data_IF_132600172965
#
_entry.id   IF_132600172965
#
_cell.length_a   1.000
_cell.length_b   1.000
_cell.length_c   1.000
_cell.angle_alpha   90.00
_cell.angle_beta   90.00
_cell.angle_gamma   90.00
#
_symmetry.space_group_name_H-M   'P 1'
#
loop_
_entity.id
_entity.type
_entity.pdbx_description
1 polymer ?
#
# COMPACT_ATOMS: atom_id res chain seq x y z
N UNK A 1 21.74 -5.36 -4.11
CA UNK A 1 20.19 -4.42 -4.51
C UNK A 1 20.84 -2.67 -4.15
N UNK A 2 19.66 -2.31 -4.06
CA UNK A 2 19.87 -0.27 -3.34
C UNK A 2 18.79 -0.18 -2.18
N UNK A 3 18.01 0.78 -1.95
CA UNK A 3 17.08 1.26 -1.41
C UNK A 3 15.73 1.25 -1.59
N UNK A 4 14.67 0.88 -1.11
CA UNK A 4 13.49 0.71 -1.85
C UNK A 4 12.34 1.46 -0.88
N UNK A 5 11.06 2.50 -1.32
CA UNK A 5 10.55 2.65 -0.91
C UNK A 5 8.89 2.17 -0.64
N UNK A 6 8.62 1.25 -0.02
CA UNK A 6 7.70 0.64 0.44
C UNK A 6 6.38 1.58 0.64
N UNK A 7 4.96 0.92 0.41
CA UNK A 7 3.50 1.46 1.31
C UNK A 7 3.22 0.07 1.35
N UNK A 8 2.63 0.16 2.75
CA UNK A 8 2.14 -0.70 3.98
C UNK A 8 1.25 -0.42 3.88
N UNK A 9 0.11 -1.67 4.04
CA UNK A 9 -0.97 -1.72 4.54
C UNK A 9 -1.16 -1.54 6.07
N UNK A 10 -2.85 -1.50 6.23
CA UNK A 10 -3.37 -0.88 7.25
C UNK A 10 -2.95 -2.10 8.46
N UNK A 11 -2.82 -1.47 10.10
CA UNK A 11 -2.28 -2.39 10.94
C UNK A 11 -2.71 -3.86 11.01
N UNK A 12 -4.18 -4.02 10.94
CA UNK A 12 -5.43 -5.24 10.51
C UNK A 12 -5.03 -5.95 9.58
N UNK A 13 -4.86 -5.62 8.21
CA UNK A 13 -4.10 -5.97 7.56
C UNK A 13 -2.72 -6.23 7.48
N UNK A 14 -2.25 -6.05 7.67
CA UNK A 14 -0.65 -5.93 8.02
C UNK A 14 -0.75 -7.12 8.75
N UNK A 15 -1.25 -6.97 10.38
CA UNK A 15 -1.34 -8.79 11.00
C UNK A 15 -1.31 -9.57 10.37
N UNK A 16 -2.82 -9.66 9.50
CA UNK A 16 -3.31 -10.79 8.61
C UNK A 16 -1.94 -11.34 7.61
N UNK A 17 -1.40 -10.88 7.14
CA UNK A 17 -0.66 -11.29 5.27
C UNK A 17 0.72 -11.26 6.84
N UNK A 18 1.00 -10.94 7.53
CA UNK A 18 2.15 -11.62 8.22
C UNK A 18 2.14 -12.85 8.54
N UNK A 19 0.64 -13.18 9.54
CA UNK A 19 0.63 -14.37 9.77
C UNK A 19 0.66 -15.57 8.48
N UNK A 20 -0.08 -14.78 7.43
CA UNK A 20 -0.03 -15.72 5.88
C UNK A 20 0.87 -16.45 5.52
N UNK A 21 2.31 -15.03 5.60
CA UNK A 21 3.41 -14.75 5.17
C UNK A 21 4.28 -16.12 5.52
N UNK A 22 3.89 -16.65 6.90
CA UNK A 22 4.61 -17.03 7.75
C UNK A 22 4.46 -18.79 7.29
N UNK A 23 3.19 -18.95 6.27
CA UNK A 23 3.18 -20.64 6.00
C UNK A 23 4.27 -21.21 5.22
N UNK A 24 4.27 -22.36 5.33
CA UNK A 24 5.66 -22.91 4.93
C UNK A 24 5.13 -24.85 4.86
N UNK A 25 4.80 -25.19 3.36
CA UNK A 25 4.40 -26.00 2.97
C UNK A 25 5.40 -27.35 3.71
N UNK A 26 4.42 -28.14 4.27
CA UNK A 26 4.67 -29.87 4.62
C UNK A 26 4.88 -30.85 3.57
N UNK A 27 5.74 -31.83 3.89
CA UNK A 27 7.22 -31.90 4.24
C UNK A 27 8.21 -30.74 3.51
N UNK A 28 9.07 -30.28 4.30
CA UNK A 28 10.24 -29.10 3.54
C UNK A 28 11.18 -29.72 2.87
N UNK A 29 10.99 -29.66 1.63
CA UNK A 29 11.78 -30.08 -0.02
C UNK A 29 12.97 -28.79 0.04
N UNK A 30 13.75 -28.47 0.85
CA UNK A 30 15.04 -27.12 0.91
C UNK A 30 15.93 -27.75 1.15
N UNK A 31 17.12 -27.67 0.23
CA UNK A 31 18.51 -27.15 0.04
C UNK A 31 19.08 -26.76 1.54
N UNK A 32 19.76 -27.12 2.48
CA UNK A 32 20.62 -26.31 3.69
C UNK A 32 21.18 -25.23 3.43
N UNK A 33 21.56 -24.64 2.01
CA UNK A 33 21.62 -23.08 1.45
C UNK A 33 20.83 -22.46 0.83
N UNK A 34 19.72 -23.14 1.04
CA UNK A 34 18.57 -22.35 0.40
C UNK A 34 18.10 -20.60 0.79
N UNK A 35 17.81 -19.63 0.71
CA UNK A 35 17.26 -18.52 0.64
C UNK A 35 15.76 -18.27 0.43
N UNK A 36 15.26 -19.48 0.46
CA UNK A 36 13.70 -19.35 0.53
C UNK A 36 12.96 -19.11 1.28
N UNK A 37 11.90 -18.50 1.72
CA UNK A 37 11.46 -18.31 2.52
C UNK A 37 11.76 -17.30 3.36
N UNK A 38 12.79 -16.11 3.48
CA UNK A 38 12.99 -14.97 4.92
C UNK A 38 11.87 -14.54 5.02
N UNK A 39 11.98 -13.83 6.13
CA UNK A 39 11.08 -13.00 6.60
C UNK A 39 10.73 -11.38 5.96
N UNK A 40 9.73 -11.19 5.68
CA UNK A 40 9.73 -9.51 5.22
C UNK A 40 8.56 -9.27 5.62
N UNK A 41 8.29 -7.67 5.56
CA UNK A 41 7.04 -7.01 5.84
C UNK A 41 6.19 -6.86 4.60
N UNK A 42 4.50 -7.25 4.82
CA UNK A 42 3.83 -7.36 3.39
C UNK A 42 3.83 -5.56 3.73
N UNK A 43 4.32 -5.72 1.46
CA UNK A 43 4.28 -4.48 1.05
C UNK A 43 3.94 -4.36 0.12
N UNK A 44 3.87 -3.31 -0.61
CA UNK A 44 3.86 -2.92 -1.92
C UNK A 44 5.09 -1.27 -2.49
N UNK A 45 5.79 -2.47 -3.47
CA UNK A 45 7.13 -1.40 -3.62
C UNK A 45 6.89 -0.22 -4.86
N UNK A 46 7.07 1.08 -3.88
CA UNK A 46 6.72 2.37 -4.39
C UNK A 46 7.66 2.71 -5.95
N UNK A 47 8.97 2.24 -5.72
CA UNK A 47 10.30 3.00 -5.97
C UNK A 47 11.64 1.87 -5.32
N UNK A 48 12.29 1.61 -5.86
CA UNK A 48 13.85 1.72 -5.91
C UNK A 48 14.86 1.93 -6.52
N UNK A 49 15.76 2.40 -5.83
CA UNK A 49 16.75 2.87 -6.52
C UNK A 49 18.38 2.50 -6.01
N UNK A 50 19.49 3.10 -6.44
CA UNK A 50 20.60 2.32 -5.83
C UNK A 50 21.65 3.22 -4.99
N UNK A 51 21.21 4.57 -4.89
CA UNK A 51 21.93 5.31 -4.37
C UNK A 51 20.94 6.45 -3.57
N UNK A 52 21.08 6.67 -2.08
CA UNK A 52 20.28 7.45 -0.81
C UNK A 52 21.52 8.90 -0.77
N UNK A 53 21.27 10.21 -1.32
CA UNK A 53 21.75 10.63 -1.14
C UNK A 53 21.65 11.85 0.18
N UNK A 54 22.09 11.98 1.06
CA UNK A 54 22.43 12.77 2.18
C UNK A 54 20.84 13.78 2.60
N UNK A 55 21.03 14.10 1.61
CA UNK A 55 19.53 15.08 1.72
C UNK A 55 18.09 14.35 1.16
N UNK A 56 18.20 13.48 1.65
CA UNK A 56 17.10 12.76 0.84
C UNK A 56 16.17 12.61 2.40
N UNK A 57 14.91 13.16 2.06
CA UNK A 57 14.03 13.38 3.17
C UNK A 57 12.49 12.81 2.80
N UNK A 58 12.17 11.86 3.48
CA UNK A 58 11.23 10.76 3.13
C UNK A 58 9.87 11.93 3.66
N UNK A 59 10.06 13.05 4.36
CA UNK A 59 9.35 14.21 4.90
C UNK A 59 8.52 14.86 3.64
N UNK A 60 9.42 14.94 2.67
CA UNK A 60 9.35 15.55 1.71
C UNK A 60 8.57 15.76 0.73
N UNK A 61 8.52 14.59 0.41
CA UNK A 61 7.34 13.82 -0.59
C UNK A 61 6.08 14.35 -0.11
N UNK A 62 5.51 14.90 -1.06
CA UNK A 62 4.21 15.80 -1.64
C UNK A 62 2.69 14.60 -1.18
N UNK A 63 2.74 14.34 -0.12
CA UNK A 63 1.54 13.00 0.26
C UNK A 63 0.50 14.08 0.90
N UNK A 64 0.56 14.86 1.07
CA UNK A 64 -0.34 15.58 1.81
C UNK A 64 -1.75 15.74 0.94
N UNK A 65 -2.90 15.54 1.54
CA UNK A 65 -4.10 15.94 0.72
C UNK A 65 -4.16 14.76 -0.26
N UNK A 66 -3.65 13.26 0.08
CA UNK A 66 -3.39 12.63 -0.72
C UNK A 66 -5.04 11.67 -0.22
N UNK A 67 -5.77 10.98 -0.03
CA UNK A 67 -6.85 10.05 0.43
C UNK A 67 -5.72 8.80 0.65
N UNK A 68 -6.44 8.24 1.17
CA UNK A 68 -5.94 6.68 1.89
C UNK A 68 -6.22 5.85 0.68
N UNK A 69 -4.81 5.13 0.35
CA UNK A 69 -5.03 4.52 -1.11
C UNK A 69 -5.41 3.03 -1.06
N UNK A 70 -6.32 2.30 -1.49
CA UNK A 70 -7.23 1.66 -1.17
C UNK A 70 -7.11 0.44 -2.93
N UNK A 71 -7.10 -0.38 -2.34
CA UNK A 71 -6.99 -1.83 -3.51
C UNK A 71 -7.74 -3.39 -3.02
N UNK A 72 -8.11 -3.52 -4.25
CA UNK A 72 -8.33 -5.16 -4.06
C UNK A 72 -7.18 -6.48 -4.84
N UNK A 73 -7.67 -6.93 -4.43
CA UNK A 73 -6.56 -8.57 -4.71
C UNK A 73 -6.87 -9.21 -5.84
N UNK A 74 -6.30 -8.70 -6.84
CA UNK A 74 -6.95 -9.04 -8.20
C UNK A 74 -6.88 -11.24 -9.03
N UNK A 75 -5.32 -10.96 -8.76
CA UNK A 75 -4.63 -12.15 -9.21
C UNK A 75 -3.29 -12.51 -8.41
N UNK A 76 -3.25 -13.77 -8.42
CA UNK A 76 -1.86 -14.65 -7.47
C UNK A 76 -1.21 -14.94 -9.14
N UNK A 77 -0.09 -14.74 -8.67
CA UNK A 77 1.00 -15.16 -9.51
C UNK A 77 2.17 -16.04 -9.27
N UNK A 78 2.51 -17.12 -9.84
CA UNK A 78 3.59 -17.85 -9.43
C UNK A 78 4.48 -17.38 -10.54
N UNK A 79 5.85 -16.68 -10.07
CA UNK A 79 6.68 -16.40 -11.19
C UNK A 79 7.85 -17.46 -11.30
N UNK A 80 9.11 -16.85 -12.23
CA UNK A 80 10.16 -17.49 -12.39
C UNK A 80 11.21 -17.14 -11.85
N UNK A 81 11.44 -16.09 -10.62
CA UNK A 81 12.09 -15.52 -10.18
C UNK A 81 12.45 -15.51 -8.47
N UNK A 82 13.48 -15.70 -7.73
CA UNK A 82 13.30 -15.57 -6.37
C UNK A 82 12.48 -14.37 -5.30
N UNK A 83 12.31 -13.00 -6.47
CA UNK A 83 11.94 -12.18 -5.76
C UNK A 83 10.32 -12.32 -6.40
N UNK A 84 10.17 -12.59 -7.37
CA UNK A 84 8.71 -12.55 -7.92
C UNK A 84 8.07 -14.50 -7.89
N UNK A 85 8.78 -14.81 -6.90
CA UNK A 85 8.12 -16.60 -6.51
C UNK A 85 6.81 -16.67 -6.65
N UNK A 86 5.92 -15.76 -5.44
CA UNK A 86 4.62 -16.04 -5.46
C UNK A 86 4.05 -14.10 -4.91
N UNK A 87 3.33 -13.54 -5.38
CA UNK A 87 3.22 -12.26 -5.60
C UNK A 87 1.71 -11.96 -5.58
N UNK A 88 0.71 -11.06 -5.39
CA UNK A 88 -0.29 -11.00 -5.56
C UNK A 88 -0.39 -9.55 -6.80
N UNK A 89 -1.25 -9.37 -7.76
CA UNK A 89 -1.37 -8.55 -8.15
C UNK A 89 -2.45 -7.79 -7.84
N UNK A 90 -2.57 -6.60 -7.68
CA UNK A 90 -3.34 -5.71 -7.57
C UNK A 90 -4.73 -5.16 -8.16
N UNK A 91 -5.98 -4.56 -8.59
CA UNK A 91 -6.05 -3.92 -9.11
C UNK A 91 -5.61 -2.17 -9.13
N UNK A 92 -5.66 -1.73 -10.61
CA UNK A 92 -5.43 -0.30 -11.01
C UNK A 92 -6.15 0.51 -10.24
N UNK A 93 -5.82 1.38 -9.19
CA UNK A 93 -6.73 2.29 -7.97
C UNK A 93 -5.50 3.59 -8.62
N UNK A 94 -6.84 4.62 -8.74
CA UNK A 94 -5.86 6.18 -9.49
C UNK A 94 -5.36 6.39 -7.57
N UNK A 95 -5.65 6.31 -6.14
CA UNK A 95 -5.67 6.64 -5.27
C UNK A 95 -4.22 6.39 -5.10
N UNK A 96 -3.64 4.94 -5.39
CA UNK A 96 -2.32 4.43 -5.63
C UNK A 96 -1.34 4.87 -6.46
N UNK A 97 -1.93 5.28 -8.05
CA UNK A 97 -1.39 5.76 -9.32
C UNK A 97 -0.69 7.53 -8.32
N UNK A 98 -1.63 7.79 -7.60
CA UNK A 98 -1.40 9.26 -7.19
C UNK A 98 -0.33 9.24 -5.94
N UNK A 99 0.11 8.34 -5.49
CA UNK A 99 1.32 8.04 -4.03
C UNK A 99 2.26 7.54 -4.89
N UNK A 100 1.87 6.59 -5.95
CA UNK A 100 3.55 6.23 -6.81
C UNK A 100 4.13 7.51 -7.48
N UNK A 101 3.01 8.31 -8.58
CA UNK A 101 3.26 9.22 -8.90
C UNK A 101 4.05 11.08 -7.96
N UNK A 102 3.84 10.93 -6.84
CA UNK A 102 4.36 11.85 -5.59
C UNK A 102 5.47 11.00 -5.21
N UNK A 103 6.14 10.03 -5.11
CA UNK A 103 7.03 9.33 -4.68
C UNK A 103 7.98 9.53 -6.01
N UNK A 104 8.07 9.41 -6.89
CA UNK A 104 8.81 9.02 -7.71
C UNK A 104 9.20 10.44 -8.67
N UNK A 105 7.80 11.27 -8.84
CA UNK A 105 8.41 12.47 -9.11
C UNK A 105 9.30 13.43 -8.25
N UNK A 106 9.09 13.31 -6.54
CA UNK A 106 9.72 13.85 -5.81
C UNK A 106 11.43 12.95 -5.89
N UNK A 107 11.39 11.68 -6.71
CA UNK A 107 13.30 11.15 -6.76
C UNK A 107 13.74 11.76 -7.60
N UNK A 108 12.59 11.98 -8.97
CA UNK A 108 13.14 12.72 -10.29
C UNK A 108 13.73 13.81 -10.13
N UNK A 109 13.38 14.63 -9.14
CA UNK A 109 13.46 16.01 -8.71
C UNK A 109 14.70 15.98 -7.83
N UNK A 110 15.42 15.30 -7.76
CA UNK A 110 16.62 14.77 -6.95
C UNK A 110 17.28 14.51 -7.77
N UNK A 111 16.93 14.57 -8.98
CA UNK A 111 18.05 13.37 -10.04
C UNK A 111 18.19 11.91 -9.63
N UNK A 112 17.46 11.09 -8.83
CA UNK A 112 17.61 10.25 -8.58
C UNK A 112 17.06 9.12 -9.67
N UNK A 113 17.86 8.20 -10.43
CA UNK A 113 17.49 6.75 -10.91
C UNK A 113 16.57 6.08 -9.98
N UNK A 114 15.49 5.62 -10.89
CA UNK A 114 14.65 5.32 -9.86
C UNK A 114 13.66 4.02 -10.94
N UNK A 115 13.60 2.89 -10.60
CA UNK A 115 12.33 1.50 -11.17
C UNK A 115 10.88 1.51 -10.13
N UNK A 116 10.28 1.09 -11.00
CA UNK A 116 8.93 0.33 -10.11
C UNK A 116 8.78 -0.73 -11.55
N UNK A 117 9.27 -1.96 -10.74
CA UNK A 117 8.49 -2.99 -11.34
C UNK A 117 7.05 -3.61 -11.69
N UNK A 118 5.94 -4.09 -12.66
CA UNK A 118 4.86 -4.51 -12.24
C UNK A 118 4.10 -3.92 -11.01
N UNK A 119 3.93 -2.29 -11.15
CA UNK A 119 3.37 -2.10 -9.81
C UNK A 119 2.15 -1.33 -10.19
N UNK A 120 1.02 -2.24 -9.45
CA UNK A 120 1.26 -2.44 -7.91
C UNK A 120 0.84 -3.82 -7.75
N UNK A 121 2.11 -4.79 -7.42
CA UNK A 121 1.78 -6.10 -6.82
C UNK A 121 3.01 -6.07 -5.31
N UNK A 122 2.34 -6.66 -5.07
CA UNK A 122 2.92 -7.14 -3.44
C UNK A 122 3.36 -8.92 -3.09
N UNK A 123 4.45 -8.97 -3.01
CA UNK A 123 5.32 -9.74 -3.01
C UNK A 123 4.61 -10.50 -1.61
N UNK A 124 4.34 -12.44 -1.73
CA UNK A 124 3.91 -12.86 -0.27
C UNK A 124 5.26 -13.81 -0.10
N UNK A 125 5.51 -15.00 -0.88
CA UNK A 125 7.11 -15.04 -0.86
C UNK A 125 8.02 -15.42 -1.89
N UNK A 126 9.51 -15.07 -1.34
CA UNK A 126 10.68 -15.57 -2.08
C UNK A 126 10.79 -16.94 -1.76
N UNK A 127 11.07 -17.31 -3.06
CA UNK A 127 11.83 -19.20 -3.26
C UNK A 127 12.16 -19.14 -4.27
N UNK A 128 13.23 -19.63 -4.00
CA UNK A 128 14.48 -19.93 -4.91
C UNK A 128 14.26 -21.12 -5.75
N UNK A 129 13.92 -22.20 -5.04
CA UNK A 129 13.60 -23.42 -5.43
C UNK A 129 11.90 -23.81 -6.50
N UNK A 130 12.31 -23.75 -8.29
CA UNK A 130 11.24 -23.83 -8.74
C UNK A 130 9.73 -24.79 -8.76
N UNK A 131 9.88 -25.92 -8.66
CA UNK A 131 9.11 -26.91 -7.66
C UNK A 131 8.61 -26.83 -6.28
N UNK A 132 8.70 -26.28 -5.33
CA UNK A 132 9.01 -25.57 -4.31
C UNK A 132 7.66 -24.57 -4.35
N UNK A 133 7.88 -23.47 -5.46
CA UNK A 133 7.50 -22.32 -5.49
C UNK A 133 5.64 -23.13 -6.02
N UNK A 134 5.83 -24.12 -7.01
CA UNK A 134 4.68 -24.49 -7.64
C UNK A 134 3.69 -25.35 -6.37
N UNK A 135 4.64 -26.07 -5.16
CA UNK A 135 4.28 -26.50 -4.20
C UNK A 135 3.67 -25.71 -3.61
N UNK A 136 4.39 -24.84 -2.83
CA UNK A 136 3.44 -23.22 -1.79
C UNK A 136 1.96 -22.78 -2.64
N UNK A 137 2.41 -22.86 -4.35
CA UNK A 137 0.55 -22.16 -4.80
C UNK A 137 -0.01 -23.23 -4.31
N UNK A 138 -0.17 -24.63 -4.71
CA UNK A 138 -0.77 -25.96 -4.55
C UNK A 138 -1.75 -25.64 -3.58
N UNK A 139 -0.40 -25.88 -2.69
CA UNK A 139 -0.86 -25.98 -0.87
C UNK A 139 -1.63 -24.81 -0.04
N UNK A 140 -1.15 -23.28 -0.53
CA UNK A 140 -2.27 -22.21 -0.23
C UNK A 140 -3.72 -22.39 -0.49
N UNK A 141 -3.64 -22.98 -1.90
CA UNK A 141 -4.94 -22.97 -2.49
C UNK A 141 -5.72 -24.04 -1.94
N UNK A 142 -5.31 -25.60 -1.79
CA UNK A 142 -5.78 -26.33 -1.04
C UNK A 142 -6.27 -26.59 0.07
N UNK A 143 -5.76 -25.43 0.89
CA UNK A 143 -5.88 -25.32 2.76
C UNK A 143 -6.70 -23.98 2.43
N UNK A 144 -7.33 -23.80 1.32
CA UNK A 144 -8.11 -22.17 1.45
C UNK A 144 -7.43 -20.91 1.79
N UNK A 145 -6.46 -20.81 2.47
CA UNK A 145 -5.35 -19.96 2.81
C UNK A 145 -5.75 -18.92 1.32
N UNK A 146 -5.69 -19.27 0.16
CA UNK A 146 -5.85 -18.18 -0.59
C UNK A 146 -6.94 -18.88 -1.80
N UNK A 147 -8.09 -18.40 -1.70
CA UNK A 147 -9.01 -18.39 -2.22
C UNK A 147 -9.71 -17.39 -3.63
N UNK A 148 -9.75 -18.31 -4.68
CA UNK A 148 -9.75 -17.29 -6.18
C UNK A 148 -11.37 -17.34 -6.00
N UNK A 149 -11.82 -15.83 -6.19
CA UNK A 149 -13.38 -15.79 -6.78
C UNK A 149 -13.51 -14.89 -8.34
N UNK A 150 -14.71 -14.39 -9.00
CA UNK A 150 -14.79 -14.36 -10.26
C UNK A 150 -13.92 -15.00 -11.46
N UNK A 151 -13.79 -15.92 -11.60
CA UNK A 151 -13.03 -16.46 -12.06
C UNK A 151 -11.96 -16.44 -12.18
N UNK A 152 -10.95 -15.74 -11.27
CA UNK A 152 -9.34 -15.87 -11.31
C UNK A 152 -9.47 -14.50 -10.65
N UNK A 153 -10.18 -13.25 -11.22
CA UNK A 153 -10.11 -11.86 -11.04
C UNK A 153 -10.21 -11.02 -9.45
N UNK A 154 -10.27 -12.01 -8.53
CA UNK A 154 -10.84 -11.73 -7.33
C UNK A 154 -9.89 -12.66 -6.27
N UNK A 155 -9.27 -12.49 -4.97
CA UNK A 155 -8.65 -13.16 -4.26
C UNK A 155 -8.99 -12.75 -2.76
N UNK A 156 -9.29 -13.77 -2.17
CA UNK A 156 -9.38 -13.57 -0.53
C UNK A 156 -8.00 -14.46 -0.24
N UNK A 157 -7.41 -13.29 0.97
CA UNK A 157 -5.99 -14.56 1.64
C UNK A 157 -6.78 -14.33 3.29
N UNK A 158 -6.76 -15.18 3.79
CA UNK A 158 -6.71 -15.66 4.94
C UNK A 158 -5.32 -16.49 5.79
N UNK A 159 -4.96 -15.99 6.80
CA UNK A 159 -3.96 -16.78 7.90
C UNK A 159 -4.47 -18.07 7.95
N UNK A 160 -5.38 -18.38 8.18
CA UNK A 160 -6.75 -19.49 9.54
C UNK A 160 -7.69 -19.77 8.90
N UNK A 161 -7.81 -20.43 7.58
CA UNK A 161 -8.73 -20.47 7.12
C UNK A 161 -9.94 -21.73 8.36
N UNK A 162 -11.25 -21.36 8.33
CA UNK A 162 -11.93 -22.49 8.92
C UNK A 162 -12.02 -22.00 9.87
N UNK A 163 -11.38 -21.12 10.68
CA UNK A 163 -10.97 -20.99 12.31
C UNK A 163 -11.65 -19.60 12.91
N UNK A 164 -12.26 -20.10 14.27
CA UNK A 164 -12.51 -18.71 15.03
C UNK A 164 -11.35 -17.79 14.54
N UNK A 165 -10.07 -18.02 14.46
CA UNK A 165 -8.91 -16.57 14.36
C UNK A 165 -9.30 -16.26 12.86
N UNK A 166 -9.75 -17.13 11.72
CA UNK A 166 -10.05 -16.18 10.41
C UNK A 166 -10.05 -14.86 10.51
N UNK A 167 -9.07 -14.19 9.66
CA UNK A 167 -9.32 -12.47 9.12
C UNK A 167 -9.24 -12.55 7.80
N UNK A 168 -10.35 -12.92 6.77
CA UNK A 168 -10.06 -13.07 5.76
C UNK A 168 -9.88 -11.64 4.89
N UNK A 169 -8.77 -11.21 4.39
CA UNK A 169 -8.12 -10.36 3.78
C UNK A 169 -8.75 -10.11 1.97
N UNK A 170 -9.51 -9.18 1.50
CA UNK A 170 -9.62 -9.20 0.46
C UNK A 170 -8.89 -7.52 -0.71
N UNK A 171 -7.98 -6.95 0.38
CA UNK A 171 -7.98 -5.49 0.22
C UNK A 171 -6.43 -5.10 0.39
N UNK A 172 -5.90 -4.56 -0.06
CA UNK A 172 -5.03 -3.35 0.77
C UNK A 172 -4.96 -2.10 0.93
N UNK A 173 -4.67 -1.61 1.91
CA UNK A 173 -5.23 0.09 2.48
C UNK A 173 -3.84 0.12 2.63
N UNK A 174 -3.28 1.35 2.24
CA UNK A 174 -2.00 1.52 2.43
C UNK A 174 -2.22 3.30 3.72
N UNK A 175 -1.20 2.61 4.65
CA UNK A 175 -1.40 3.28 6.05
C UNK A 175 0.09 4.52 5.93
N UNK A 176 1.09 3.63 5.46
CA UNK A 176 2.09 4.65 5.68
C UNK A 176 2.97 4.04 4.42
N UNK A 177 4.24 4.77 4.59
CA UNK A 177 5.58 4.80 3.34
C UNK A 177 6.70 4.47 4.49
N UNK A 178 7.71 3.66 3.86
CA UNK A 178 8.53 3.54 5.02
C UNK A 178 9.85 3.22 3.74
N UNK A 179 10.94 4.41 4.07
CA UNK A 179 12.17 4.19 3.39
C UNK A 179 12.87 2.67 4.17
N UNK A 180 13.06 1.86 3.26
CA UNK A 180 14.14 0.68 3.18
C UNK A 180 15.35 0.50 2.75
N UNK A 181 16.50 -0.16 3.50
CA UNK A 181 17.70 -0.39 3.32
C UNK A 181 17.47 -1.88 2.75
N UNK A 182 17.57 -1.87 1.30
CA UNK A 182 17.96 -3.06 0.83
C UNK A 182 18.85 -3.73 0.00
N UNK A 183 20.43 -2.56 0.62
CA UNK A 183 21.94 -3.33 0.22
C UNK A 183 22.06 -4.42 0.26
N UNK A 184 21.59 -5.31 1.65
CA UNK A 184 22.04 -6.46 1.73
C UNK A 184 21.84 -7.52 0.59
N UNK A 185 22.71 -8.61 0.07
CA UNK A 185 21.46 -9.53 -0.91
C UNK A 185 21.24 -10.71 0.04
N UNK A 186 20.85 -10.73 1.33
CA UNK A 186 20.28 -11.40 2.02
C UNK A 186 18.73 -10.83 2.75
N UNK A 187 17.53 -10.53 2.25
CA UNK A 187 16.35 -10.47 2.89
C UNK A 187 16.10 -10.01 4.18
N UNK A 188 16.65 -11.10 5.01
CA UNK A 188 16.23 -10.90 6.46
C UNK A 188 17.43 -9.89 6.98
N UNK A 189 18.31 -9.03 6.39
CA UNK A 189 19.01 -7.91 6.98
C UNK A 189 19.06 -6.61 5.97
N UNK A 190 17.52 -7.01 5.17
CA UNK A 190 16.89 -5.41 5.14
C UNK A 190 16.62 -4.90 6.13
N UNK A 191 16.24 -3.16 6.21
CA UNK A 191 16.31 -2.78 7.34
C UNK A 191 15.62 -1.68 7.00
N UNK A 192 14.22 -1.70 8.03
CA UNK A 192 13.25 -0.11 7.91
C UNK A 192 14.61 1.19 8.31
N UNK A 193 14.39 1.71 7.62
CA UNK A 193 15.32 3.29 7.93
C UNK A 193 14.34 4.45 8.52
N UNK A 194 13.35 4.93 7.91
CA UNK A 194 12.51 5.82 8.44
C UNK A 194 11.27 5.40 8.01
N UNK A 195 9.85 5.78 8.69
CA UNK A 195 8.64 5.44 7.96
C UNK A 195 7.57 6.80 8.69
N UNK A 196 6.82 7.03 7.51
CA UNK A 196 5.79 8.08 7.61
C UNK A 196 4.23 8.07 6.95
N UNK A 197 3.76 7.81 8.21
CA UNK A 197 2.09 8.06 7.59
C UNK A 197 1.69 8.87 6.44
N UNK A 198 0.68 8.14 5.70
CA UNK A 198 0.09 8.88 4.36
C UNK A 198 -1.10 10.07 4.54
N UNK A 199 -1.62 9.74 5.82
CA UNK A 199 -2.82 10.56 6.04
C UNK A 199 -2.53 10.78 7.90
N UNK A 200 -2.47 12.05 8.27
CA UNK A 200 -2.13 12.66 9.76
C UNK A 200 -3.33 11.78 10.48
N UNK A 201 -3.27 10.88 11.43
CA UNK A 201 -4.36 10.85 12.51
C UNK A 201 -5.01 11.30 12.82
N UNK A 202 -6.34 10.97 12.37
CA UNK A 202 -7.30 12.00 13.46
C UNK A 202 -7.49 12.29 14.59
N UNK A 203 -6.69 13.23 14.95
CA UNK A 203 -6.90 13.50 16.34
C UNK A 203 -8.44 13.69 16.83
N UNK A 204 -8.27 12.79 18.22
CA UNK A 204 -9.67 12.88 18.47
C UNK A 204 -10.05 14.44 19.18
N UNK A 205 -11.26 14.17 19.03
CA UNK A 205 -12.02 15.85 18.84
C UNK A 205 -11.39 16.11 20.41
N UNK A 206 -11.00 17.37 20.55
CA UNK A 206 -10.51 17.86 21.93
C UNK A 206 -11.51 17.40 22.77
N UNK A 207 -11.31 17.01 23.79
CA UNK A 207 -12.59 16.73 24.93
C UNK A 207 -13.24 18.32 24.77
N UNK A 208 -14.21 18.59 24.72
CA UNK A 208 -15.26 19.26 24.92
C UNK A 208 -15.38 19.83 26.46
N UNK A 209 -14.53 21.09 26.61
CA UNK A 209 -14.37 21.18 27.81
C UNK A 209 -15.59 21.71 28.60
N UNK A 210 -16.13 20.63 29.42
CA UNK A 210 -17.21 21.45 30.29
C UNK A 210 -17.08 22.49 30.86
N UNK A 211 -17.48 23.57 30.07
CA UNK A 211 -17.90 24.46 30.49
C UNK A 211 -18.91 24.71 32.25
N UNK A 212 -18.09 24.46 32.84
CA UNK A 212 -19.03 24.89 34.30
C UNK A 212 -19.76 25.73 34.32
N UNK A 213 -20.87 26.15 33.63
CA UNK A 213 -22.06 27.25 33.90
C UNK A 213 -21.62 27.97 34.82
N UNK A 214 -21.17 29.49 35.11
CA UNK A 214 -20.59 30.08 36.44
C UNK A 214 -22.86 30.42 36.49
N UNK A 215 -22.92 30.00 37.46
CA UNK A 215 -24.08 30.28 38.14
C UNK A 215 -25.09 31.59 38.30
N UNK A 216 -25.91 31.82 37.61
CA UNK A 216 -26.94 32.89 37.36
C UNK A 216 -26.90 33.79 37.94
N UNK A 217 -26.29 35.05 37.66
CA UNK A 217 -26.64 36.17 38.07
C UNK A 217 -27.30 36.82 36.79
N UNK A 218 -28.88 37.08 36.79
CA UNK A 218 -29.96 37.82 36.31
C UNK A 218 -30.02 39.37 36.12
N UNK A 219 -29.86 40.11 34.87
CA UNK A 219 -30.53 41.06 34.71
C UNK A 219 -31.42 41.87 33.94
N UNK A 220 -32.15 42.23 34.19
CA UNK A 220 -33.71 42.26 33.48
C UNK A 220 -33.48 43.36 32.35
N UNK A 221 -34.45 42.68 30.78
CA UNK A 221 -35.13 43.39 30.02
C UNK A 221 -35.18 44.49 29.44
N UNK A 222 -34.81 44.63 27.70
CA UNK A 222 -35.16 45.57 27.40
C UNK A 222 -34.44 46.13 26.28
N UNK A 223 -34.58 45.78 25.17
CA UNK A 223 -34.92 46.49 24.16
C UNK A 223 -35.33 45.48 22.83
N UNK A 224 -35.97 46.08 21.60
CA UNK A 224 -36.87 45.91 20.71
C UNK A 224 -36.40 46.92 20.05
N UNK A 225 -35.55 46.55 18.59
CA UNK A 225 -35.73 46.78 17.57
C UNK A 225 -35.74 46.27 16.07
N UNK A 226 -36.28 46.00 15.07
CA UNK A 226 -36.80 45.20 14.13
C UNK A 226 -36.30 46.07 13.01
N UNK A 227 -35.59 45.42 12.42
CA UNK A 227 -35.52 45.86 10.69
C UNK A 227 -35.49 44.98 9.38
N UNK A 228 -36.08 44.91 8.86
CA UNK A 228 -36.28 44.72 7.30
C UNK A 228 -34.98 44.79 6.33
N UNK A 229 -34.20 44.11 5.33
CA UNK A 229 -34.38 43.97 3.99
C UNK A 229 -33.46 43.02 3.18
N UNK A 230 -34.20 42.14 2.55
CA UNK A 230 -34.51 42.33 1.13
C UNK A 230 -33.50 41.56 0.32
N UNK A 231 -33.88 40.73 -0.33
CA UNK A 231 -33.17 40.14 -1.86
C UNK A 231 -31.97 40.85 -2.52
N UNK A 232 -31.53 39.53 -3.28
CA UNK A 232 -31.01 39.42 -4.97
C UNK A 232 -29.85 38.27 -4.82
N UNK A 233 -30.11 37.30 -5.47
CA UNK A 233 -30.66 37.40 -6.99
C UNK A 233 -29.11 37.03 -7.75
N UNK A 234 -29.81 35.93 -8.74
CA UNK A 234 -28.60 35.46 -9.83
C UNK A 234 -27.99 34.37 -9.93
N UNK A 235 -27.95 33.46 -10.75
CA UNK A 235 -28.03 32.48 -12.03
C UNK A 235 -26.80 33.44 -12.55
N UNK A 236 -25.99 31.98 -12.85
CA UNK A 236 -25.31 31.69 -13.78
C UNK A 236 -24.41 30.21 -13.61
N UNK A 237 -24.95 29.32 -14.74
CA UNK A 237 -24.84 28.73 -15.51
C UNK A 237 -23.87 27.81 -16.45
N UNK A 238 -23.61 26.93 -16.71
CA UNK A 238 -23.07 26.32 -18.05
C UNK A 238 -20.87 26.86 -17.88
N UNK A 239 -20.36 25.84 -18.04
CA UNK A 239 -20.70 25.03 -19.41
C UNK A 239 -19.27 23.61 -19.54
N UNK A 240 -19.56 22.42 -20.26
CA UNK A 240 -18.82 21.82 -21.14
C UNK A 240 -17.35 21.60 -21.05
N UNK A 241 -16.99 20.35 -21.34
CA UNK A 241 -16.68 19.22 -22.17
C UNK A 241 -15.31 19.84 -22.33
N UNK A 242 -14.72 18.21 -22.30
CA UNK A 242 -13.42 17.50 -23.80
C UNK A 242 -13.04 16.55 -22.21
N UNK A 243 -12.90 15.26 -22.31
CA UNK A 243 -13.26 14.26 -23.51
C UNK A 243 -11.95 14.34 -23.72
N UNK A 244 -10.88 12.73 -23.81
CA UNK A 244 -9.99 12.11 -24.41
C UNK A 244 -8.48 12.73 -24.44
N UNK A 245 -7.54 12.10 -24.36
CA UNK A 245 -6.68 11.35 -25.27
C UNK A 245 -5.97 10.49 -24.07
N UNK A 246 -5.85 9.39 -24.41
CA UNK A 246 -5.42 8.02 -25.19
C UNK A 246 -4.24 7.41 -24.75
N UNK A 247 -3.80 6.30 -24.47
CA UNK A 247 -2.67 5.62 -24.22
C UNK A 247 -1.79 5.61 -25.59
N UNK A 248 -0.61 5.87 -24.75
CA UNK A 248 0.56 5.45 -25.10
C UNK A 248 1.47 4.86 -24.40
N UNK A 249 2.32 4.33 -23.70
CA UNK A 249 3.52 3.94 -23.30
C UNK A 249 3.40 2.22 -22.82
N UNK A 250 3.74 1.35 -23.28
CA UNK A 250 3.76 0.15 -23.55
C UNK A 250 4.67 -0.39 -24.79
N UNK A 251 5.74 -0.14 -24.97
CA UNK A 251 7.08 -0.94 -25.55
C UNK A 251 8.43 -0.86 -25.30
N UNK A 252 9.21 -1.06 -23.83
CA UNK A 252 10.35 -1.24 -23.94
C UNK A 252 10.42 -1.93 -22.28
N UNK A 253 10.23 -2.95 -22.17
CA UNK A 253 10.74 -3.86 -20.92
C UNK A 253 10.36 -5.42 -21.28
N UNK A 254 11.65 -6.31 -21.77
CA UNK A 254 11.45 -7.42 -22.13
C UNK A 254 13.28 -7.74 -22.75
N UNK A 255 14.03 -7.25 -22.13
CA UNK A 255 15.33 -7.52 -22.33
C UNK A 255 16.44 -7.02 -21.15
N UNK A 256 16.75 -7.99 -20.14
CA UNK A 256 17.43 -7.92 -19.07
C UNK A 256 17.50 -9.12 -17.98
N UNK A 257 17.14 -9.86 -18.43
CA UNK A 257 16.94 -11.17 -16.85
C UNK A 257 17.90 -12.26 -17.24
N UNK A 258 19.48 -12.46 -16.80
CA UNK A 258 20.12 -13.16 -17.28
C UNK A 258 21.31 -12.62 -16.42
N UNK A 259 21.75 -12.96 -15.14
CA UNK A 259 23.18 -12.24 -14.45
C UNK A 259 22.79 -11.95 -13.14
N UNK A 260 22.13 -12.70 -12.36
CA UNK A 260 22.07 -13.15 -10.88
C UNK A 260 21.68 -14.37 -10.66
#
# INVERSE_FOLDING_TARGET
MGYAIWLVPSSTEFMALSELMKFRPQPHILNPYSRSYPSFDPHITLATFDYLPSSFNLEAIPLKGLQRPVTTFGSMRCGSSYLGALSVRMSDSRQFRRVHEAVVTYLSALGMHWRSHDFPHMSLFYVDEPVERKRLDAQLANSGRVQRYDAGRGLVLDPYPNSARSIPVTTFTGEEIWLVDCTSHSVNHWRVMRRRFLVSPILPPAPKSILKNPSSARPSSLHRTRSNRVNRGAKSSRRRRQASSFNRFLSCISRWWRGI
#
